data_IF_898582894896
#
_entry.id   IF_898582894896
#
_cell.length_a   1.000
_cell.length_b   1.000
_cell.length_c   1.000
_cell.angle_alpha   90.00
_cell.angle_beta   90.00
_cell.angle_gamma   90.00
#
_symmetry.space_group_name_H-M   'P 1'
#
loop_
_entity.id
_entity.type
_entity.pdbx_description
1 polymer ?
#
# COMPACT_ATOMS: atom_id res chain seq x y z
N UNK A 1 43.65 -28.24 -32.61
CA UNK A 1 45.05 -28.17 -31.88
C UNK A 1 45.88 -27.19 -32.26
N UNK A 2 45.47 -25.93 -31.82
CA UNK A 2 45.38 -25.46 -30.41
C UNK A 2 45.02 -24.08 -30.10
N UNK A 3 44.27 -24.03 -28.81
CA UNK A 3 43.64 -22.70 -28.24
C UNK A 3 44.51 -22.18 -27.25
N UNK A 4 45.10 -21.10 -27.36
CA UNK A 4 45.59 -20.02 -26.38
C UNK A 4 45.09 -18.92 -26.26
N UNK A 5 44.01 -18.35 -25.84
CA UNK A 5 43.92 -17.67 -24.63
C UNK A 5 45.35 -16.48 -23.79
N UNK A 6 44.83 -15.66 -24.46
CA UNK A 6 45.23 -14.27 -23.20
C UNK A 6 45.00 -12.71 -23.68
N UNK A 7 43.34 -12.17 -23.77
CA UNK A 7 43.65 -11.00 -23.06
C UNK A 7 42.33 -10.33 -23.30
N UNK A 8 42.14 -10.69 -21.60
CA UNK A 8 40.88 -10.15 -20.75
C UNK A 8 40.89 -8.80 -20.53
N UNK A 9 40.27 -7.97 -20.99
CA UNK A 9 40.10 -6.32 -20.22
C UNK A 9 39.37 -6.19 -20.14
N UNK A 10 38.74 -7.14 -18.44
CA UNK A 10 37.58 -6.24 -17.66
C UNK A 10 37.92 -4.52 -17.55
N UNK A 11 36.84 -4.09 -18.42
CA UNK A 11 36.81 -2.47 -17.93
C UNK A 11 35.50 -1.80 -17.47
N UNK A 12 34.58 -3.05 -16.34
CA UNK A 12 33.22 -2.79 -16.18
C UNK A 12 33.12 -0.84 -15.30
N UNK A 13 32.16 -0.64 -15.85
CA UNK A 13 31.89 1.01 -15.33
C UNK A 13 31.62 2.10 -15.97
N UNK A 14 30.95 1.89 -17.13
CA UNK A 14 29.84 3.39 -17.34
C UNK A 14 28.53 2.57 -16.92
N UNK A 15 28.44 2.30 -15.67
CA UNK A 15 27.01 2.80 -14.71
C UNK A 15 27.05 4.22 -15.08
N UNK A 16 26.01 4.29 -16.03
CA UNK A 16 25.04 5.73 -15.95
C UNK A 16 24.35 5.27 -15.10
N UNK A 17 24.86 5.61 -13.74
CA UNK A 17 23.50 6.13 -12.40
C UNK A 17 23.12 7.66 -13.07
N UNK A 18 22.89 7.83 -13.91
CA UNK A 18 21.77 8.47 -14.59
C UNK A 18 20.48 8.03 -13.62
N UNK A 19 20.55 8.31 -12.18
CA UNK A 19 18.90 8.01 -12.29
C UNK A 19 18.34 9.51 -13.13
N UNK A 20 17.87 9.03 -13.67
CA UNK A 20 16.93 10.13 -14.12
C UNK A 20 15.68 10.02 -13.47
N UNK A 21 16.32 11.53 -12.74
CA UNK A 21 14.97 12.15 -11.69
C UNK A 21 13.64 12.10 -12.69
N UNK A 22 13.12 10.96 -12.56
CA UNK A 22 11.61 11.03 -12.72
C UNK A 22 10.98 12.07 -12.62
N UNK A 23 10.62 13.00 -13.26
CA UNK A 23 9.40 14.60 -12.76
C UNK A 23 8.88 14.10 -12.18
N UNK A 24 9.63 15.12 -10.95
CA UNK A 24 9.03 14.45 -9.35
C UNK A 24 7.42 15.03 -9.30
N UNK A 25 6.82 14.95 -10.21
CA UNK A 25 5.00 14.81 -9.97
C UNK A 25 4.95 14.39 -8.38
N UNK A 26 4.78 15.95 -7.53
CA UNK A 26 4.43 15.52 -5.68
C UNK A 26 3.36 14.77 -5.74
N UNK A 27 3.56 13.56 -5.70
CA UNK A 27 3.11 12.75 -5.20
C UNK A 27 2.43 13.11 -3.67
N UNK A 28 0.78 14.25 -3.80
CA UNK A 28 0.50 13.71 -2.22
C UNK A 28 0.06 13.44 -1.71
N UNK A 29 0.86 13.10 -0.11
CA UNK A 29 0.44 11.60 0.57
C UNK A 29 -1.26 11.48 1.02
N UNK A 30 -1.87 10.72 0.93
CA UNK A 30 -3.44 10.49 1.26
C UNK A 30 -3.34 10.17 2.74
N UNK A 31 -4.40 11.12 3.08
CA UNK A 31 -4.89 11.27 4.17
C UNK A 31 -5.25 9.10 4.87
N UNK A 32 -5.84 9.16 6.06
CA UNK A 32 -6.27 7.67 6.23
C UNK A 32 -7.80 8.07 5.18
N UNK A 33 -8.56 9.25 5.53
CA UNK A 33 -10.22 9.09 5.29
C UNK A 33 -9.96 8.90 3.81
N UNK A 34 -8.74 10.02 2.81
CA UNK A 34 -8.73 10.35 1.45
C UNK A 34 -8.48 8.38 0.85
N UNK A 35 -7.35 7.99 1.63
CA UNK A 35 -6.97 6.28 1.32
C UNK A 35 -8.19 6.08 2.43
N UNK A 36 -9.19 5.84 2.64
CA UNK A 36 -10.30 4.73 3.10
C UNK A 36 -11.61 5.13 2.26
N UNK A 37 -11.42 6.24 1.21
CA UNK A 37 -12.36 6.65 0.09
C UNK A 37 -12.23 5.74 -1.10
N UNK A 38 -11.00 5.87 -1.47
CA UNK A 38 -10.25 5.39 -2.35
C UNK A 38 -10.34 3.48 -2.58
N UNK A 39 -9.65 3.11 -0.96
CA UNK A 39 -10.42 1.54 -0.65
C UNK A 39 -11.85 1.36 -1.08
N UNK A 40 -12.85 1.98 -0.98
CA UNK A 40 -14.04 1.39 -0.78
C UNK A 40 -14.54 1.54 -2.48
N UNK A 41 -14.17 2.68 -2.92
CA UNK A 41 -14.19 2.94 -4.83
C UNK A 41 -13.74 1.68 -5.45
N UNK A 42 -12.64 1.26 -4.98
CA UNK A 42 -11.85 0.07 -5.34
C UNK A 42 -12.45 -0.87 -5.06
N UNK A 43 -12.86 -1.30 -3.97
CA UNK A 43 -13.66 -2.26 -3.38
C UNK A 43 -14.54 -2.87 -4.30
N UNK A 44 -15.47 -1.55 -4.54
CA UNK A 44 -16.77 -1.83 -5.28
C UNK A 44 -16.43 -2.18 -6.52
N UNK A 45 -15.51 -1.70 -7.35
CA UNK A 45 -15.23 -2.23 -8.49
C UNK A 45 -14.67 -3.52 -8.81
N UNK A 46 -13.83 -4.33 -7.77
CA UNK A 46 -13.45 -5.62 -8.16
C UNK A 46 -14.44 -6.58 -7.99
N UNK A 47 -15.77 -5.96 -6.98
CA UNK A 47 -16.58 -6.96 -6.72
C UNK A 47 -17.55 -6.92 -7.76
N UNK A 48 -17.76 -6.00 -8.21
CA UNK A 48 -18.31 -5.86 -9.73
C UNK A 48 -17.86 -6.69 -11.06
N UNK A 49 -16.07 -6.36 -11.06
CA UNK A 49 -15.35 -7.39 -11.78
C UNK A 49 -15.60 -9.28 -11.62
N UNK A 50 -15.17 -8.99 -10.22
CA UNK A 50 -15.35 -10.62 -9.42
C UNK A 50 -17.29 -10.92 -10.29
N UNK A 51 -17.76 -10.27 -10.09
CA UNK A 51 -19.03 -10.57 -10.31
C UNK A 51 -19.10 -11.18 -12.10
N UNK A 52 -18.32 -10.80 -12.72
CA UNK A 52 -18.57 -10.82 -14.22
C UNK A 52 -17.33 -12.27 -14.64
N UNK A 53 -16.42 -12.11 -14.04
CA UNK A 53 -15.55 -12.95 -14.15
C UNK A 53 -16.46 -14.43 -13.59
N UNK A 54 -17.20 -14.50 -12.85
CA UNK A 54 -18.02 -15.41 -12.35
C UNK A 54 -18.99 -16.40 -13.21
N UNK A 55 -19.40 -15.19 -14.33
CA UNK A 55 -20.46 -15.31 -14.87
C UNK A 55 -19.43 -15.94 -16.92
N UNK A 56 -18.57 -15.49 -16.45
CA UNK A 56 -18.34 -15.23 -18.25
C UNK A 56 -16.62 -15.78 -18.16
N UNK A 57 -15.89 -15.77 -17.16
CA UNK A 57 -15.07 -15.53 -17.44
C UNK A 57 -14.14 -17.17 -16.68
N UNK A 58 -12.95 -17.18 -16.60
CA UNK A 58 -12.25 -18.30 -16.51
C UNK A 58 -12.15 -18.48 -15.10
N UNK A 59 -11.89 -19.98 -14.44
CA UNK A 59 -11.49 -20.28 -12.92
C UNK A 59 -10.64 -19.29 -12.31
N UNK A 60 -9.80 -19.10 -13.08
CA UNK A 60 -8.26 -18.42 -12.94
C UNK A 60 -8.36 -16.97 -12.72
N UNK A 61 -9.62 -16.45 -13.80
CA UNK A 61 -9.40 -15.01 -13.27
C UNK A 61 -10.69 -14.86 -12.48
N UNK A 62 -11.45 -15.62 -12.01
CA UNK A 62 -12.28 -15.78 -10.45
C UNK A 62 -11.52 -15.54 -9.58
N UNK A 63 -10.52 -16.36 -9.39
CA UNK A 63 -9.33 -16.43 -8.41
C UNK A 63 -8.56 -15.41 -8.20
N UNK A 64 -7.94 -15.04 -9.59
CA UNK A 64 -7.42 -13.56 -9.51
C UNK A 64 -8.47 -12.51 -8.91
N UNK A 65 -9.38 -11.96 -9.23
CA UNK A 65 -10.53 -10.71 -8.49
C UNK A 65 -10.56 -11.53 -7.16
N UNK A 66 -10.88 -12.78 -6.72
CA UNK A 66 -10.87 -12.97 -5.11
C UNK A 66 -10.15 -12.66 -4.07
N UNK A 67 -8.99 -12.89 -4.96
CA UNK A 67 -7.40 -12.49 -3.91
C UNK A 67 -7.14 -11.16 -4.25
N UNK A 68 -7.32 -10.44 -5.31
CA UNK A 68 -7.12 -8.74 -5.25
C UNK A 68 -8.65 -8.31 -4.44
N UNK A 69 -9.93 -8.85 -4.48
CA UNK A 69 -10.77 -8.13 -3.57
C UNK A 69 -10.57 -8.89 -1.98
N UNK A 70 -9.89 -9.91 -1.55
CA UNK A 70 -9.29 -9.99 0.13
C UNK A 70 -8.06 -9.19 0.33
N UNK A 71 -7.23 -9.10 -0.47
CA UNK A 71 -5.97 -8.19 -0.38
C UNK A 71 -6.74 -6.26 0.14
N UNK A 72 -7.63 -6.41 -0.94
CA UNK A 72 -8.36 -5.23 -0.59
C UNK A 72 -8.94 -4.63 0.42
N UNK A 73 -9.93 -5.95 1.06
CA UNK A 73 -10.63 -5.71 2.60
C UNK A 73 -9.37 -5.68 3.65
N UNK A 74 -8.69 -6.52 2.92
CA UNK A 74 -7.67 -6.68 4.26
C UNK A 74 -6.49 -4.96 4.95
N UNK A 75 -6.33 -4.59 3.54
CA UNK A 75 -5.76 -3.29 3.21
C UNK A 75 -6.89 -1.79 3.97
N UNK A 76 -8.43 -2.33 3.24
CA UNK A 76 -9.57 -1.52 4.41
C UNK A 76 -9.79 -1.81 5.52
N UNK A 77 -9.69 -2.81 6.29
CA UNK A 77 -9.50 -3.04 7.46
C UNK A 77 -8.38 -2.52 8.60
N UNK A 78 -6.78 -2.86 7.36
CA UNK A 78 -6.05 -1.91 8.74
C UNK A 78 -6.01 -0.61 8.64
N UNK A 79 -6.43 0.15 7.72
CA UNK A 79 -7.01 2.15 7.23
C UNK A 79 -7.97 2.38 8.28
N UNK A 80 -8.81 1.32 8.85
CA UNK A 80 -9.92 2.02 9.62
C UNK A 80 -9.77 1.31 11.51
N UNK A 81 -8.60 0.75 11.35
CA UNK A 81 -8.14 0.19 12.70
C UNK A 81 -7.10 1.19 12.98
N UNK A 82 -6.89 2.26 12.87
CA UNK A 82 -5.67 2.82 13.52
C UNK A 82 -6.34 4.53 13.47
N UNK A 83 -7.31 4.33 14.93
CA UNK A 83 -6.93 5.32 15.63
C UNK A 83 -5.86 5.59 16.26
N UNK A 84 -5.27 6.60 16.45
CA UNK A 84 -3.85 6.21 17.99
C UNK A 84 -4.74 5.61 19.15
N UNK A 85 -3.88 4.26 19.43
CA UNK A 85 -4.57 3.98 20.06
C UNK A 85 -3.04 3.74 21.29
N UNK A 86 -3.27 3.59 22.54
CA UNK A 86 -1.92 3.32 23.18
C UNK A 86 -1.05 1.99 23.25
N UNK A 87 -1.10 1.44 22.15
CA UNK A 87 -0.50 0.17 22.10
C UNK A 87 0.49 0.23 20.72
N UNK A 88 0.06 1.96 19.91
CA UNK A 88 0.73 2.51 18.66
C UNK A 88 1.40 3.44 19.31
N UNK A 89 0.69 4.70 20.19
CA UNK A 89 1.32 5.48 20.37
C UNK A 89 2.52 5.96 20.28
N UNK A 90 3.27 5.01 21.48
CA UNK A 90 5.06 5.17 21.66
C UNK A 90 5.33 4.91 20.18
N UNK A 91 5.20 4.16 19.07
CA UNK A 91 5.57 3.61 17.81
C UNK A 91 5.56 4.94 17.19
N UNK A 92 4.34 5.50 17.07
CA UNK A 92 4.18 6.63 16.19
C UNK A 92 4.75 8.06 16.49
N UNK A 93 4.82 8.18 18.30
CA UNK A 93 5.16 9.59 18.58
C UNK A 93 7.15 9.20 19.13
N UNK A 94 7.34 8.48 19.51
CA UNK A 94 8.88 7.88 19.36
C UNK A 94 9.00 7.91 21.15
N UNK A 95 8.13 8.05 21.97
CA UNK A 95 8.18 8.49 23.60
C UNK A 95 6.78 7.55 24.18
N UNK A 96 7.16 7.43 25.60
CA UNK A 96 5.83 6.44 25.96
C UNK A 96 5.00 8.00 26.47
N UNK A 97 3.78 7.72 25.93
CA UNK A 97 2.63 8.23 25.85
C UNK A 97 0.85 7.27 26.19
N UNK A 98 0.38 8.24 26.28
CA UNK A 98 -1.07 7.31 26.19
C UNK A 98 -2.61 8.31 25.14
N UNK A 99 -2.85 7.46 24.25
CA UNK A 99 -3.56 8.99 23.31
C UNK A 99 -4.80 9.22 23.84
N UNK A 100 -4.86 10.46 23.69
CA UNK A 100 -5.74 11.06 24.61
C UNK A 100 -6.75 11.05 23.50
N UNK A 101 -7.89 10.28 23.68
CA UNK A 101 -9.43 10.19 23.32
C UNK A 101 -9.91 11.43 23.26
N UNK A 102 -10.51 12.17 22.45
CA UNK A 102 -11.00 13.27 22.01
C UNK A 102 -12.67 12.66 22.97
N UNK A 103 -12.85 12.36 24.49
CA UNK A 103 -14.29 11.75 24.77
C UNK A 103 -15.01 13.43 23.99
N UNK A 104 -15.64 13.52 23.83
CA UNK A 104 -17.26 14.35 24.02
C UNK A 104 -16.96 15.14 24.96
N UNK A 105 -16.76 16.31 25.36
CA UNK A 105 -16.60 17.33 26.19
C UNK A 105 -17.71 17.99 26.01
N UNK A 106 -19.04 17.39 26.25
CA UNK A 106 -20.29 18.00 26.46
C UNK A 106 -21.14 17.08 27.48
N UNK A 107 -20.01 17.09 28.91
CA UNK A 107 -20.99 16.75 30.05
C UNK A 107 -20.90 17.96 30.63
N UNK A 108 -21.68 18.95 30.76
CA UNK A 108 -21.72 19.71 31.51
C UNK A 108 -22.44 19.72 32.64
N UNK A 109 -21.64 20.20 33.97
CA UNK A 109 -22.93 19.69 35.41
C UNK A 109 -22.91 21.09 35.62
N UNK A 110 -24.65 21.56 35.42
CA UNK A 110 -25.45 22.46 36.78
C UNK A 110 -26.71 22.89 36.00
#
# INVERSE_FOLDING_TARGET
MEMTMTDFVEGTAQIRTDRDRLDEDDHDLLTFVEAGERLRIEIASVQCQLEQCRRLGTPQEVDSAQRRLDALRAAAQRNSAQPINDENFEKFFGYPGKARRNASAGDEPR
#
